data_IF_919409257193
#
_entry.id   IF_919409257193
#
_cell.length_a   1.000
_cell.length_b   1.000
_cell.length_c   1.000
_cell.angle_alpha   90.00
_cell.angle_beta   90.00
_cell.angle_gamma   90.00
#
_symmetry.space_group_name_H-M   'P 1'
#
loop_
_entity.id
_entity.type
_entity.pdbx_description
1 polymer ?
#
# COMPACT_ATOMS: atom_id res chain seq x y z
N UNK A 1 -2.21 12.41 -10.33
CA UNK A 1 -1.62 12.22 -11.53
C UNK A 1 -0.47 11.00 -11.35
N UNK A 2 0.17 11.37 -10.58
CA UNK A 2 1.15 10.10 -9.93
C UNK A 2 0.86 8.53 -10.55
N UNK A 3 0.28 8.14 -9.50
CA UNK A 3 -0.46 6.97 -10.21
C UNK A 3 -0.87 6.48 -11.69
N UNK A 4 -1.30 7.12 -12.32
CA UNK A 4 -1.51 7.57 -13.81
C UNK A 4 -0.16 7.30 -14.35
N UNK A 5 1.15 7.83 -14.61
CA UNK A 5 2.32 7.79 -15.21
C UNK A 5 2.86 6.80 -14.21
N UNK A 6 2.36 6.18 -13.33
CA UNK A 6 3.09 4.93 -12.68
C UNK A 6 2.26 4.05 -12.30
N UNK A 7 1.12 3.64 -13.34
CA UNK A 7 0.08 2.27 -13.04
C UNK A 7 0.87 0.96 -12.27
N UNK A 8 -0.42 0.48 -11.63
CA UNK A 8 0.18 -0.77 -10.92
C UNK A 8 -0.04 -1.64 -11.78
N UNK A 9 -0.79 -1.92 -13.10
CA UNK A 9 -1.10 -2.93 -14.07
C UNK A 9 -1.28 -2.36 -15.33
N UNK A 10 -1.56 -3.23 -16.26
CA UNK A 10 -1.17 -2.73 -17.24
C UNK A 10 -0.62 -2.94 -18.52
N UNK A 11 -0.36 -3.09 -19.97
CA UNK A 11 0.68 -3.70 -20.62
C UNK A 11 2.56 -3.51 -20.48
N UNK A 12 3.07 -3.86 -20.10
CA UNK A 12 4.28 -3.92 -19.98
C UNK A 12 4.95 -3.22 -20.29
N UNK A 13 5.25 -2.41 -21.65
CA UNK A 13 5.32 -1.40 -22.00
C UNK A 13 5.36 0.21 -21.52
N UNK A 14 3.80 0.11 -20.83
CA UNK A 14 3.41 0.88 -19.91
C UNK A 14 3.83 0.63 -18.54
N UNK A 15 3.75 -0.35 -17.76
CA UNK A 15 4.14 -0.76 -16.30
C UNK A 15 5.71 -0.24 -16.42
N UNK A 16 6.04 -0.81 -17.12
CA UNK A 16 8.09 -0.82 -17.01
C UNK A 16 8.84 0.54 -17.37
N UNK A 17 8.80 1.05 -16.67
CA UNK A 17 9.54 1.82 -16.19
C UNK A 17 11.03 1.95 -15.81
N UNK A 18 11.33 3.23 -15.55
CA UNK A 18 13.09 2.96 -15.14
C UNK A 18 13.14 3.40 -13.35
N UNK A 19 13.41 2.71 -12.70
CA UNK A 19 13.20 3.08 -11.16
C UNK A 19 11.55 2.64 -10.53
N UNK A 20 11.06 2.60 -11.26
CA UNK A 20 9.93 2.31 -10.93
C UNK A 20 9.14 2.34 -9.37
N UNK A 21 9.79 1.44 -8.74
CA UNK A 21 9.70 0.52 -7.56
C UNK A 21 10.32 1.46 -6.54
N UNK A 22 11.54 1.88 -7.04
CA UNK A 22 12.08 2.89 -5.94
C UNK A 22 11.67 4.06 -5.76
N UNK A 23 10.92 4.61 -7.19
CA UNK A 23 10.18 5.91 -7.24
C UNK A 23 9.03 6.15 -6.00
N UNK A 24 8.05 4.54 -6.27
CA UNK A 24 7.03 4.18 -5.90
C UNK A 24 7.28 4.77 -4.24
N UNK A 25 8.20 3.88 -3.41
CA UNK A 25 9.17 4.33 -2.07
C UNK A 25 8.99 5.16 -1.87
N UNK A 26 9.98 5.94 -2.62
CA UNK A 26 10.54 7.45 -2.16
C UNK A 26 9.63 8.58 -2.37
N UNK A 27 8.52 8.44 -3.24
CA UNK A 27 7.31 9.34 -3.68
C UNK A 27 6.55 9.36 -2.22
N UNK A 28 6.05 7.99 -1.91
CA UNK A 28 5.40 7.67 -0.52
C UNK A 28 6.01 8.00 0.93
N UNK A 29 7.32 7.88 0.21
CA UNK A 29 7.81 7.97 1.85
C UNK A 29 7.95 9.65 1.95
N UNK A 30 8.21 10.38 1.39
CA UNK A 30 8.12 11.82 1.06
C UNK A 30 7.26 12.16 1.79
N UNK A 31 5.67 12.09 1.20
CA UNK A 31 4.53 12.24 1.77
C UNK A 31 4.23 12.03 2.79
N UNK A 32 4.75 10.97 3.28
CA UNK A 32 4.65 10.85 5.19
C UNK A 32 5.46 11.58 5.75
N UNK A 33 6.60 11.72 5.24
CA UNK A 33 7.76 12.66 5.71
C UNK A 33 6.77 14.24 6.18
N UNK A 34 6.52 15.02 5.07
CA UNK A 34 5.48 15.95 5.07
C UNK A 34 4.57 15.87 6.07
N UNK A 35 4.06 14.73 5.70
CA UNK A 35 2.97 14.68 6.78
C UNK A 35 2.71 14.88 8.00
N UNK A 36 4.13 14.15 8.67
CA UNK A 36 4.43 14.34 10.47
C UNK A 36 4.95 15.67 10.01
N UNK A 37 5.61 16.33 9.45
CA UNK A 37 5.76 17.68 9.82
C UNK A 37 4.61 18.14 9.41
N UNK A 38 3.91 18.49 9.25
CA UNK A 38 2.45 18.89 9.51
C UNK A 38 1.83 18.92 10.64
N UNK A 39 1.92 16.95 11.27
CA UNK A 39 1.19 16.85 12.35
C UNK A 39 1.91 17.76 13.22
N UNK A 40 3.20 17.75 13.45
CA UNK A 40 3.76 18.21 14.60
C UNK A 40 3.58 19.53 14.85
N UNK A 41 3.77 20.61 13.70
CA UNK A 41 3.29 21.61 13.37
C UNK A 41 1.98 21.89 14.27
N UNK A 42 0.85 20.94 14.07
CA UNK A 42 -0.38 20.82 14.57
C UNK A 42 -0.52 20.40 16.29
N UNK A 43 0.69 19.91 16.47
CA UNK A 43 0.70 19.65 18.40
C UNK A 43 -0.03 17.92 17.92
N UNK A 44 -0.16 17.09 16.98
CA UNK A 44 -0.11 15.85 17.03
C UNK A 44 0.89 15.10 16.62
N UNK A 45 0.75 13.76 17.79
CA UNK A 45 1.54 13.23 17.61
C UNK A 45 2.07 12.43 16.34
N UNK A 46 3.47 11.58 16.09
CA UNK A 46 3.58 10.97 14.96
C UNK A 46 2.44 10.25 14.29
N UNK A 47 2.41 10.00 12.68
CA UNK A 47 1.39 9.04 12.49
C UNK A 47 1.68 7.40 13.24
N UNK A 48 0.81 6.92 13.48
CA UNK A 48 1.24 4.99 14.01
C UNK A 48 0.80 4.56 12.56
N UNK A 49 1.38 3.69 12.88
CA UNK A 49 1.59 2.42 11.37
C UNK A 49 0.57 1.72 11.48
N UNK A 50 -0.23 0.91 10.60
CA UNK A 50 -0.98 0.29 10.89
C UNK A 50 -0.73 -1.01 10.67
N UNK A 51 -0.29 -2.06 11.54
CA UNK A 51 0.90 -2.98 11.62
C UNK A 51 -0.43 -3.91 11.84
N UNK A 52 -0.82 -4.12 13.03
CA UNK A 52 -2.40 -4.98 12.96
C UNK A 52 -3.61 -5.19 12.55
N UNK A 53 -3.96 -5.35 11.83
CA UNK A 53 -4.84 -5.71 10.72
C UNK A 53 -6.21 -6.19 11.22
N UNK A 54 -5.98 -6.81 12.51
CA UNK A 54 -7.25 -7.35 13.70
C UNK A 54 -7.61 -6.40 14.62
N UNK A 55 -7.39 -5.31 14.75
CA UNK A 55 -7.44 -4.25 15.93
C UNK A 55 -8.43 -3.40 15.47
N UNK A 56 -9.35 -3.20 16.29
CA UNK A 56 -10.24 -1.52 15.94
C UNK A 56 -9.41 -0.39 15.26
N UNK A 57 -9.91 -0.14 14.29
CA UNK A 57 -9.37 1.45 13.95
C UNK A 57 -9.84 2.44 14.28
N UNK A 58 -9.03 3.38 15.45
CA UNK A 58 -9.47 4.62 16.18
C UNK A 58 -10.12 5.30 15.50
N UNK A 59 -9.36 6.12 14.25
CA UNK A 59 -9.38 7.02 13.57
C UNK A 59 -10.84 6.57 12.58
N UNK A 60 -11.77 7.46 13.13
CA UNK A 60 -13.14 7.51 11.85
C UNK A 60 -13.03 8.58 10.22
N UNK A 61 -13.53 8.35 9.76
CA UNK A 61 -13.37 9.34 8.53
C UNK A 61 -14.95 9.28 7.49
N UNK A 62 -14.91 10.76 7.18
CA UNK A 62 -16.30 10.83 6.77
C UNK A 62 -15.86 11.68 5.51
N UNK A 63 -15.92 11.13 3.94
CA UNK A 63 -15.18 12.12 2.91
C UNK A 63 -16.26 13.55 2.60
N UNK A 64 -17.64 12.87 3.28
CA UNK A 64 -18.26 14.14 2.18
C UNK A 64 -18.65 14.35 0.74
N UNK A 65 -18.14 13.20 -0.19
CA UNK A 65 -18.36 13.62 -1.49
C UNK A 65 -18.87 12.65 -2.06
N UNK A 66 -19.47 13.06 -3.31
CA UNK A 66 -20.63 11.89 -4.00
C UNK A 66 -20.19 12.41 -5.50
N UNK A 67 -20.09 10.83 -6.07
CA UNK A 67 -19.59 10.83 -7.02
C UNK A 67 -20.86 11.18 -8.44
N UNK A 68 -20.26 12.14 -9.34
CA UNK A 68 -21.14 12.81 -10.04
C UNK A 68 -21.70 11.74 -11.04
N UNK A 69 -21.00 10.75 -11.49
CA UNK A 69 -21.40 9.70 -12.39
C UNK A 69 -22.96 8.62 -11.93
N UNK A 70 -23.06 8.78 -10.82
CA UNK A 70 -24.22 7.85 -9.85
C UNK A 70 -25.24 8.63 -8.76
N UNK A 71 -24.62 9.63 -8.52
CA UNK A 71 -25.28 10.21 -7.40
C UNK A 71 -24.70 9.81 -5.81
N UNK A 72 -24.15 8.51 -6.09
CA UNK A 72 -23.63 7.96 -4.74
C UNK A 72 -22.50 8.41 -3.97
N UNK A 73 -22.58 8.56 -2.69
CA UNK A 73 -22.04 8.94 -1.78
C UNK A 73 -20.62 8.07 -1.61
N UNK A 74 -19.44 8.68 -1.13
CA UNK A 74 -18.62 7.57 -0.81
C UNK A 74 -18.53 6.63 0.49
N UNK A 75 -18.97 5.87 0.58
CA UNK A 75 -19.47 5.13 2.15
C UNK A 75 -18.08 5.62 2.97
N UNK A 76 -18.30 6.42 4.63
CA UNK A 76 -17.85 6.63 5.50
C UNK A 76 -17.54 5.38 6.26
N UNK A 77 -15.98 5.37 6.91
CA UNK A 77 -15.69 4.15 8.00
C UNK A 77 -16.23 5.11 9.29
N UNK A 78 -16.81 4.68 10.25
CA UNK A 78 -17.12 4.69 11.54
C UNK A 78 -15.58 4.74 12.38
N UNK A 79 -15.54 5.06 13.31
CA UNK A 79 -14.52 5.04 14.63
C UNK A 79 -14.61 3.31 15.47
N UNK A 80 -13.36 3.05 15.57
CA UNK A 80 -13.37 1.57 15.64
C UNK A 80 -14.06 -0.10 14.81
N UNK A 81 -14.12 0.50 14.02
CA UNK A 81 -14.38 -0.18 12.80
C UNK A 81 -13.22 -1.39 12.25
N UNK A 82 -13.64 -2.31 12.69
CA UNK A 82 -12.67 -3.42 12.22
C UNK A 82 -12.42 -3.88 11.12
N UNK A 83 -11.16 -3.93 10.78
CA UNK A 83 -11.02 -5.06 8.82
C UNK A 83 -11.63 -6.44 9.02
N UNK A 84 -12.07 -6.72 7.78
CA UNK A 84 -13.03 -7.70 7.45
C UNK A 84 -12.39 -8.32 6.49
N UNK A 85 -12.59 -9.75 6.25
CA UNK A 85 -12.16 -10.89 4.99
C UNK A 85 -13.26 -10.52 3.82
N UNK A 86 -12.57 -9.92 2.61
CA UNK A 86 -13.26 -9.05 1.14
C UNK A 86 -13.83 -10.81 0.52
N UNK A 87 -15.30 -10.62 0.41
CA UNK A 87 -15.76 -11.78 -0.61
C UNK A 87 -17.07 -10.97 -1.36
N UNK A 88 -16.21 -9.87 -2.75
CA UNK A 88 -16.80 -9.29 -3.24
C UNK A 88 -16.93 -9.87 -4.74
N UNK A 89 -17.89 -11.06 -5.05
CA UNK A 89 -18.24 -12.06 -6.49
C UNK A 89 -18.02 -10.99 -7.17
N UNK A 90 -18.82 -9.95 -7.60
CA UNK A 90 -19.28 -9.50 -8.47
C UNK A 90 -18.67 -8.19 -8.78
N UNK A 91 -17.27 -8.22 -7.81
CA UNK A 91 -16.44 -6.80 -8.07
C UNK A 91 -15.17 -7.88 -8.27
N UNK A 92 -14.91 -9.30 -8.63
CA UNK A 92 -13.67 -9.89 -8.82
C UNK A 92 -12.51 -9.97 -7.39
N UNK A 93 -12.95 -9.63 -6.30
CA UNK A 93 -12.28 -9.18 -5.24
C UNK A 93 -12.73 -10.38 -4.19
N UNK A 94 -11.77 -11.46 -4.22
CA UNK A 94 -11.58 -12.30 -3.17
C UNK A 94 -10.59 -12.49 -2.55
N UNK A 95 -9.93 -11.69 -0.76
CA UNK A 95 -8.98 -11.92 -0.11
C UNK A 95 -9.39 -11.87 1.42
N UNK A 96 -8.45 -12.45 2.17
CA UNK A 96 -8.45 -12.62 3.50
C UNK A 96 -7.49 -11.50 4.46
N UNK A 97 -8.02 -11.26 5.55
CA UNK A 97 -6.57 -10.29 6.21
C UNK A 97 -5.49 -11.65 6.57
N UNK A 98 -5.64 -12.52 6.60
CA UNK A 98 -4.56 -13.57 7.05
C UNK A 98 -3.60 -13.94 5.72
N UNK A 99 -4.56 -13.43 4.00
CA UNK A 99 -3.49 -13.53 3.13
C UNK A 99 -2.82 -11.95 3.47
N UNK A 100 -2.81 -11.54 3.63
CA UNK A 100 -2.00 -10.03 3.94
C UNK A 100 -0.59 -10.16 4.85
N UNK A 101 -1.46 -10.66 5.98
CA UNK A 101 0.11 -11.00 6.75
C UNK A 101 0.38 -11.72 6.69
N UNK A 102 0.33 -12.95 5.85
CA UNK A 102 1.46 -13.82 5.01
C UNK A 102 2.34 -13.21 3.68
N UNK A 103 1.40 -12.05 3.31
CA UNK A 103 2.23 -11.71 2.05
C UNK A 103 3.75 -10.52 2.75
N UNK A 104 2.84 -9.92 3.97
CA UNK A 104 3.99 -9.24 5.07
C UNK A 104 5.10 -10.14 5.18
N UNK A 105 4.89 -11.16 6.02
CA UNK A 105 5.68 -12.45 6.28
C UNK A 105 6.82 -12.50 5.52
N UNK A 106 6.48 -12.55 4.28
CA UNK A 106 7.12 -13.50 3.12
C UNK A 106 8.06 -12.22 2.51
N UNK A 107 7.77 -11.03 2.26
CA UNK A 107 8.22 -9.82 2.34
C UNK A 107 9.73 -9.77 3.44
N UNK A 108 9.23 -9.25 4.59
CA UNK A 108 10.10 -9.75 5.15
C UNK A 108 11.47 -10.27 5.58
N UNK A 109 10.84 -11.91 5.23
CA UNK A 109 11.74 -12.98 5.37
C UNK A 109 12.79 -12.62 4.25
N UNK A 110 12.17 -12.04 3.40
CA UNK A 110 12.75 -12.12 1.68
C UNK A 110 14.15 -10.73 1.88
N UNK A 111 13.65 -9.56 3.01
CA UNK A 111 14.49 -8.88 3.57
C UNK A 111 15.69 -9.43 3.87
N UNK A 112 15.11 -10.02 4.62
CA UNK A 112 16.00 -10.48 6.08
C UNK A 112 17.43 -11.59 5.19
N UNK A 113 16.51 -12.25 4.44
CA UNK A 113 17.89 -13.23 3.73
C UNK A 113 18.33 -12.63 2.68
N UNK A 114 18.28 -11.36 2.47
CA UNK A 114 18.91 -10.58 1.37
C UNK A 114 18.97 -10.67 -0.59
N UNK A 115 17.39 -11.86 -0.58
CA UNK A 115 17.35 -12.06 -1.97
C UNK A 115 15.64 -11.86 -2.04
N UNK A 116 15.26 -12.17 -3.39
CA UNK A 116 13.57 -12.63 -3.96
C UNK A 116 13.49 -13.88 -4.60
N UNK A 117 12.84 -14.70 -4.18
CA UNK A 117 12.67 -15.72 -5.45
C UNK A 117 11.78 -15.32 -6.58
N UNK A 118 12.42 -15.18 -7.32
CA UNK A 118 11.74 -15.07 -9.11
C UNK A 118 10.58 -16.31 -9.28
N UNK A 119 9.92 -15.90 -10.48
CA UNK A 119 8.95 -17.02 -11.04
C UNK A 119 9.24 -18.06 -11.36
N UNK A 120 10.72 -18.00 -11.83
CA UNK A 120 11.19 -19.55 -12.23
C UNK A 120 12.37 -20.23 -10.79
N UNK A 121 12.03 -19.95 -10.09
CA UNK A 121 12.71 -20.24 -8.70
C UNK A 121 14.28 -19.37 -8.40
N UNK A 122 14.77 -18.27 -9.34
CA UNK A 122 16.17 -17.97 -9.40
C UNK A 122 16.07 -17.05 -8.40
N UNK A 123 17.10 -16.97 -7.68
CA UNK A 123 17.49 -15.88 -6.15
C UNK A 123 18.07 -14.71 -6.91
N UNK A 124 16.84 -13.53 -6.62
CA UNK A 124 17.31 -12.25 -7.71
C UNK A 124 18.23 -11.66 -6.46
N UNK A 125 18.72 -11.16 -6.24
CA UNK A 125 19.76 -10.42 -4.93
C UNK A 125 19.50 -9.08 -4.84
N UNK A 126 18.82 -8.79 -3.81
CA UNK A 126 18.83 -7.33 -2.83
C UNK A 126 20.10 -6.48 -2.72
N UNK A 127 20.62 -5.76 -3.97
CA UNK A 127 21.69 -4.64 -3.61
C UNK A 127 21.89 -3.64 -2.96
N UNK A 128 22.37 -2.62 -2.68
CA UNK A 128 22.33 -1.57 -2.86
C UNK A 128 21.83 -0.78 -3.90
N UNK A 129 22.06 -1.12 -5.35
CA UNK A 129 21.71 -0.25 -6.40
C UNK A 129 20.31 -0.64 -6.55
N UNK A 130 19.40 -2.06 -6.58
CA UNK A 130 18.47 -1.87 -7.05
C UNK A 130 17.35 -2.51 -6.10
N UNK A 131 17.87 -3.09 -4.78
CA UNK A 131 16.60 -3.49 -3.78
C UNK A 131 15.63 -3.01 -3.64
N UNK A 132 15.99 -1.80 -3.34
CA UNK A 132 14.49 -0.95 -3.26
C UNK A 132 13.69 -0.75 -4.42
N UNK A 133 14.40 -1.24 -5.40
CA UNK A 133 13.48 -0.56 -6.78
C UNK A 133 12.59 -2.30 -7.09
N UNK A 134 13.45 -3.41 -6.77
CA UNK A 134 12.56 -4.38 -6.39
C UNK A 134 11.86 -4.74 -5.35
N UNK A 135 11.65 -4.32 -4.24
CA UNK A 135 11.38 -4.72 -3.19
C UNK A 135 9.76 -3.50 -3.60
N UNK A 136 9.99 -2.32 -4.37
CA UNK A 136 8.62 -1.31 -4.79
C UNK A 136 7.53 -2.08 -5.90
#
# INVERSE_FOLDING_TARGET
HWHLVYPGDGPDAVVRKDRRGELFYYMHQQLIARYNVERFCAKLSRVQPLNNLRQPLPEGYFPKIIRSSNSRAFPPRPQNQVLRDINRVDDDVIFSISDLERWGSRIAESIDSGFVLGQNGQRIQLTEANGTDILG
#
